data_IF_193962059946
#
_entry.id   IF_193962059946
#
_cell.length_a   1.000
_cell.length_b   1.000
_cell.length_c   1.000
_cell.angle_alpha   90.00
_cell.angle_beta   90.00
_cell.angle_gamma   90.00
#
_symmetry.space_group_name_H-M   'P 1'
#
loop_
_entity.id
_entity.type
_entity.pdbx_description
1 polymer ?
#
# COMPACT_ATOMS: atom_id res chain seq x y z
N UNK A 1 39.64 22.94 -15.04
CA UNK A 1 39.19 23.54 -14.09
C UNK A 1 38.14 22.84 -13.98
N UNK A 2 37.55 21.81 -13.36
CA UNK A 2 36.39 21.33 -13.77
C UNK A 2 35.09 21.43 -13.36
N UNK A 3 34.51 21.13 -14.41
CA UNK A 3 32.81 20.10 -14.22
C UNK A 3 31.80 21.03 -12.99
N UNK A 4 31.22 22.43 -13.63
CA UNK A 4 30.24 22.57 -13.24
C UNK A 4 29.16 21.88 -13.22
N UNK A 5 27.98 21.95 -12.34
CA UNK A 5 27.18 21.85 -12.48
C UNK A 5 26.27 20.33 -12.96
N UNK A 6 26.41 19.48 -11.96
CA UNK A 6 25.57 18.38 -11.51
C UNK A 6 24.39 18.88 -11.07
N UNK A 7 23.59 19.93 -11.47
CA UNK A 7 22.39 19.98 -10.98
C UNK A 7 21.14 18.63 -11.45
N UNK A 8 20.01 17.97 -10.55
CA UNK A 8 19.08 17.66 -11.06
C UNK A 8 19.60 15.96 -10.57
N UNK A 9 19.66 15.91 -8.97
CA UNK A 9 19.10 14.72 -8.69
C UNK A 9 17.54 15.41 -8.08
N UNK A 10 16.86 14.59 -9.10
CA UNK A 10 15.53 14.18 -9.47
C UNK A 10 14.51 14.62 -8.05
N UNK A 11 13.77 15.60 -7.97
CA UNK A 11 13.11 15.73 -6.63
C UNK A 11 11.32 14.87 -7.47
N UNK A 12 11.49 13.82 -6.91
CA UNK A 12 10.61 13.02 -6.67
C UNK A 12 10.29 11.48 -5.81
N UNK A 13 10.27 12.45 -4.31
CA UNK A 13 9.94 11.05 -3.41
C UNK A 13 8.71 10.99 -3.72
N UNK A 14 8.13 9.73 -4.47
CA UNK A 14 6.48 9.33 -4.14
C UNK A 14 6.75 8.51 -3.94
N UNK A 15 6.70 8.16 -2.37
CA UNK A 15 6.24 7.23 -1.41
C UNK A 15 5.28 6.76 -1.96
N UNK A 16 5.27 5.86 -2.47
CA UNK A 16 3.45 5.19 -3.18
C UNK A 16 3.06 4.32 -1.66
N UNK A 17 2.08 5.08 -1.14
CA UNK A 17 1.60 4.17 0.06
C UNK A 17 0.84 2.92 -0.79
N UNK A 18 1.12 1.88 -0.50
CA UNK A 18 0.77 0.37 -0.54
C UNK A 18 -0.65 0.49 0.55
N UNK A 19 -2.08 -0.12 -0.25
CA UNK A 19 -2.55 -0.16 -0.16
C UNK A 19 -3.45 -1.30 -0.28
N UNK A 20 -3.87 -2.19 0.33
CA UNK A 20 -4.16 -3.36 0.03
C UNK A 20 -5.76 -3.57 -0.13
N UNK A 21 -6.91 -3.77 -0.77
CA UNK A 21 -8.20 -3.74 -0.07
C UNK A 21 -8.76 -5.26 -0.20
N UNK A 22 -8.98 -5.58 1.21
CA UNK A 22 -9.59 -6.98 1.25
C UNK A 22 -11.03 -7.52 1.81
N UNK A 23 -11.55 -8.72 1.82
CA UNK A 23 -12.19 -8.81 2.68
C UNK A 23 -12.34 -9.13 4.10
N UNK A 24 -13.15 -9.36 4.88
CA UNK A 24 -13.15 -9.64 6.44
C UNK A 24 -12.04 -10.89 6.23
N UNK A 25 -12.49 -11.80 5.57
CA UNK A 25 -11.86 -13.29 5.69
C UNK A 25 -10.88 -13.57 5.28
N UNK A 26 -9.95 -12.53 4.38
CA UNK A 26 -8.53 -12.48 3.59
C UNK A 26 -7.86 -11.22 4.32
N UNK A 27 -8.35 -10.48 4.98
CA UNK A 27 -7.63 -9.45 5.88
C UNK A 27 -5.96 -10.00 6.57
N UNK A 28 -5.90 -11.12 6.83
CA UNK A 28 -4.70 -11.57 7.68
C UNK A 28 -3.86 -11.91 6.58
N UNK A 29 -4.14 -12.88 5.24
CA UNK A 29 -3.04 -12.83 4.10
C UNK A 29 -2.95 -11.31 3.61
N UNK A 30 -3.58 -10.42 3.46
CA UNK A 30 -3.02 -9.68 3.04
C UNK A 30 -2.16 -8.28 4.63
N UNK A 31 -2.45 -8.45 5.60
CA UNK A 31 -1.43 -8.46 6.51
C UNK A 31 0.07 -8.67 6.22
N UNK A 32 0.23 -10.16 6.51
CA UNK A 32 1.33 -10.91 6.42
C UNK A 32 2.43 -10.38 5.10
N UNK A 33 1.33 -10.25 3.48
CA UNK A 33 1.71 -9.76 3.02
C UNK A 33 2.27 -8.09 2.77
N UNK A 34 1.61 -7.13 3.25
CA UNK A 34 2.08 -5.98 3.67
C UNK A 34 3.89 -6.09 4.74
N UNK A 35 2.96 -7.11 5.85
CA UNK A 35 4.80 -7.24 6.41
C UNK A 35 5.55 -7.53 6.14
N UNK A 36 5.64 -8.51 5.05
CA UNK A 36 6.90 -9.01 4.83
C UNK A 36 7.63 -8.01 3.55
N UNK A 37 6.56 -7.18 2.92
CA UNK A 37 7.24 -6.02 1.65
C UNK A 37 7.71 -4.95 2.57
N UNK A 38 7.13 -4.48 3.73
CA UNK A 38 7.52 -3.49 4.96
C UNK A 38 8.33 -3.46 6.03
N UNK A 39 8.21 -4.58 6.52
CA UNK A 39 8.93 -5.05 7.49
C UNK A 39 8.21 -3.91 8.65
N UNK A 40 7.07 -3.71 8.87
CA UNK A 40 6.06 -3.05 9.17
C UNK A 40 4.66 -3.55 9.51
N UNK A 41 3.90 -2.85 10.79
CA UNK A 41 2.33 -3.25 10.94
C UNK A 41 1.77 -2.44 10.37
N UNK A 42 0.74 -2.78 9.51
CA UNK A 42 0.07 -1.91 9.20
C UNK A 42 -1.35 -1.23 9.46
N UNK A 43 -1.79 -0.35 9.27
CA UNK A 43 -3.28 0.21 9.80
C UNK A 43 -4.20 -0.43 9.03
N UNK A 44 -5.25 -1.05 9.72
CA UNK A 44 -6.33 -1.15 8.79
C UNK A 44 -7.57 -0.68 9.37
N UNK A 45 -8.01 0.31 8.06
CA UNK A 45 -8.98 1.16 7.75
C UNK A 45 -9.85 0.90 7.53
N UNK A 46 -11.30 0.25 7.82
CA UNK A 46 -12.36 0.18 7.51
C UNK A 46 -12.87 1.27 6.05
N UNK A 47 -13.20 0.58 5.17
CA UNK A 47 -13.85 0.89 3.56
C UNK A 47 -15.02 1.02 3.17
N UNK A 48 -15.73 2.42 4.03
CA UNK A 48 -16.83 2.54 3.68
C UNK A 48 -17.11 3.09 2.33
N UNK A 49 -18.15 2.60 1.93
CA UNK A 49 -18.44 2.47 0.67
C UNK A 49 -18.07 2.12 -0.58
N UNK A 50 -17.27 0.93 -0.21
CA UNK A 50 -16.69 0.30 -1.55
C UNK A 50 -17.22 -0.52 -2.84
N UNK A 51 -16.93 0.27 -4.12
CA UNK A 51 -16.99 -0.73 -5.40
C UNK A 51 -15.66 -1.19 -5.57
N UNK A 52 -14.87 -1.40 -4.70
CA UNK A 52 -13.70 -2.14 -4.34
C UNK A 52 -13.95 -3.57 -3.93
N UNK A 53 -13.26 -4.15 -4.26
CA UNK A 53 -13.13 -5.82 -4.24
C UNK A 53 -12.08 -6.83 -3.38
N UNK A 54 -12.26 -7.66 -2.96
CA UNK A 54 -10.72 -8.45 -2.39
C UNK A 54 -9.83 -8.56 -3.06
N UNK A 55 -8.85 -8.51 -3.31
CA UNK A 55 -7.54 -8.52 -4.11
C UNK A 55 -7.65 -10.16 -4.23
N UNK A 56 -8.13 -11.01 -3.40
CA UNK A 56 -7.50 -12.39 -3.59
C UNK A 56 -8.92 -12.76 -3.69
N UNK A 57 -10.06 -12.72 -3.40
CA UNK A 57 -11.43 -13.52 -3.95
C UNK A 57 -12.33 -12.83 -4.58
N UNK A 58 -12.21 -11.81 -4.89
CA UNK A 58 -12.76 -10.50 -5.43
C UNK A 58 -13.98 -10.20 -4.93
N UNK A 59 -14.41 -10.73 -4.11
CA UNK A 59 -15.38 -10.03 -2.88
C UNK A 59 -15.66 -9.09 -2.67
N UNK A 60 -16.27 -8.53 -2.09
CA UNK A 60 -16.48 -6.71 -1.60
C UNK A 60 -15.55 -6.69 -0.41
N UNK A 61 -14.72 -5.85 -0.59
CA UNK A 61 -13.88 -5.60 0.11
C UNK A 61 -14.54 -4.68 1.52
N UNK A 62 -14.01 -4.82 2.71
CA UNK A 62 -14.73 -4.17 3.80
C UNK A 62 -13.29 -3.41 4.76
N UNK A 63 -12.23 -4.06 4.37
CA UNK A 63 -10.89 -3.35 5.21
C UNK A 63 -10.15 -2.59 3.84
N UNK A 64 -8.88 -2.04 4.28
CA UNK A 64 -7.66 -1.40 3.51
C UNK A 64 -6.73 -1.74 5.03
N UNK A 65 -5.64 -2.30 4.22
CA UNK A 65 -4.36 -2.58 4.85
C UNK A 65 -3.33 -1.84 4.10
N UNK A 66 -3.00 -0.75 4.63
CA UNK A 66 -1.67 0.08 4.34
C UNK A 66 -1.09 1.04 5.73
N UNK A 67 -0.37 2.15 5.16
CA UNK A 67 0.52 3.10 6.30
C UNK A 67 0.33 4.18 5.79
#
# INVERSE_FOLDING_TARGET
MEGAKTLLLFSTRRGARMMIFTCEEHVDIAIDQYVDETEQAPDLLPVDNSEKQCYFCSKQAVYVVGG
#
